data_IF_478109737906
#
_entry.id   IF_478109737906
#
_cell.length_a   1.000
_cell.length_b   1.000
_cell.length_c   1.000
_cell.angle_alpha   90.00
_cell.angle_beta   90.00
_cell.angle_gamma   90.00
#
_symmetry.space_group_name_H-M   'P 1'
#
loop_
_entity.id
_entity.type
_entity.pdbx_description
1 polymer ?
#
# COMPACT_ATOMS: atom_id res chain seq x y z
N UNK A 1 8.47 -9.54 -19.86
CA UNK A 1 8.35 -8.17 -19.88
C UNK A 1 7.92 -8.03 -18.29
N UNK A 2 8.85 -7.37 -17.37
CA UNK A 2 8.70 -7.25 -16.24
C UNK A 2 7.60 -6.37 -15.72
N UNK A 3 6.57 -6.16 -15.13
CA UNK A 3 5.79 -4.97 -15.12
C UNK A 3 6.13 -4.20 -13.74
N UNK A 4 6.67 -2.55 -13.70
CA UNK A 4 7.57 -2.43 -12.94
C UNK A 4 6.06 -1.16 -12.15
N UNK A 5 6.28 -0.74 -11.05
CA UNK A 5 5.33 0.19 -10.17
C UNK A 5 6.44 1.37 -10.09
N UNK A 6 5.92 2.61 -10.40
CA UNK A 6 6.86 3.99 -10.14
C UNK A 6 6.17 4.75 -9.20
N UNK A 7 6.79 5.31 -8.16
CA UNK A 7 6.44 6.39 -6.92
C UNK A 7 7.26 7.20 -6.45
N UNK A 8 7.44 8.67 -6.39
CA UNK A 8 8.26 9.52 -5.43
C UNK A 8 8.12 9.21 -3.69
N UNK A 9 9.56 8.76 -3.50
CA UNK A 9 9.36 8.62 -1.88
C UNK A 9 10.64 9.12 -1.53
N UNK A 10 10.57 9.52 -0.08
CA UNK A 10 11.60 9.78 1.02
C UNK A 10 12.29 8.52 1.19
N UNK A 11 13.94 9.24 1.51
CA UNK A 11 15.04 8.28 1.61
C UNK A 11 15.20 8.03 2.35
N UNK A 12 15.27 6.71 3.28
CA UNK A 12 15.70 6.47 4.28
C UNK A 12 17.10 5.14 3.96
N UNK A 13 18.43 5.35 4.25
CA UNK A 13 19.24 4.60 4.39
C UNK A 13 19.56 4.29 3.12
N UNK A 14 19.11 4.79 2.02
CA UNK A 14 19.32 4.21 0.15
C UNK A 14 17.76 3.40 0.09
N UNK A 15 16.71 3.34 0.69
CA UNK A 15 15.81 2.73 0.69
C UNK A 15 14.66 3.91 1.04
N UNK A 16 13.28 3.38 0.44
CA UNK A 16 12.05 4.48 0.60
C UNK A 16 11.87 4.20 1.84
N UNK A 17 11.45 5.48 2.52
CA UNK A 17 11.19 5.19 3.86
C UNK A 17 9.87 4.78 4.36
N UNK A 18 9.89 3.84 5.49
CA UNK A 18 8.35 3.28 5.47
C UNK A 18 7.43 4.61 6.17
N UNK A 19 6.15 4.50 5.94
CA UNK A 19 5.50 4.65 6.83
C UNK A 19 3.85 5.45 6.47
N UNK A 20 3.17 6.01 7.42
CA UNK A 20 1.97 6.54 6.70
C UNK A 20 1.28 7.69 5.90
N UNK A 21 2.63 8.05 4.89
CA UNK A 21 2.47 9.21 4.22
C UNK A 21 2.76 9.08 3.06
N UNK A 22 1.91 10.15 2.40
CA UNK A 22 1.84 10.12 0.64
C UNK A 22 3.37 10.18 0.11
N UNK A 23 4.58 10.40 0.64
CA UNK A 23 5.93 11.12 0.64
C UNK A 23 6.22 9.34 1.26
N UNK A 24 5.95 8.40 1.76
CA UNK A 24 6.36 6.95 2.38
C UNK A 24 5.83 6.69 1.55
N UNK A 25 6.69 5.08 2.08
CA UNK A 25 6.10 3.50 1.50
C UNK A 25 5.13 3.49 2.69
N UNK A 26 4.27 3.19 1.78
CA UNK A 26 3.21 2.83 3.25
C UNK A 26 1.57 4.21 2.69
N UNK A 27 0.64 3.89 3.96
CA UNK A 27 -0.79 4.56 3.31
C UNK A 27 -1.21 5.43 4.15
N UNK A 28 -1.65 6.78 4.06
CA UNK A 28 -2.70 7.48 4.58
C UNK A 28 -3.54 6.58 5.22
N UNK A 29 -3.93 6.90 6.69
CA UNK A 29 -5.05 6.21 7.12
C UNK A 29 -6.43 7.02 6.60
N UNK A 30 -7.69 6.53 6.09
CA UNK A 30 -8.72 7.17 5.83
C UNK A 30 -8.88 8.30 4.46
N UNK A 31 -7.54 8.16 3.97
CA UNK A 31 -7.55 8.88 2.67
C UNK A 31 -7.09 7.65 1.68
N UNK A 32 -5.75 7.26 1.48
CA UNK A 32 -5.88 6.00 0.73
C UNK A 32 -6.30 4.93 1.18
N UNK A 33 -6.08 4.69 2.34
CA UNK A 33 -7.14 2.65 2.89
C UNK A 33 -8.41 3.03 3.77
N UNK A 34 -8.89 2.72 3.83
CA UNK A 34 -10.20 2.83 4.99
C UNK A 34 -9.78 2.03 6.33
N UNK A 35 -9.84 2.39 7.36
CA UNK A 35 -9.25 1.38 8.51
C UNK A 35 -10.61 1.17 9.50
N UNK A 36 -10.66 0.11 9.91
CA UNK A 36 -11.80 0.32 11.21
C UNK A 36 -11.51 -0.59 12.15
N UNK A 37 -11.85 -0.31 13.08
CA UNK A 37 -11.92 -0.82 14.70
C UNK A 37 -12.66 -1.88 15.10
N UNK A 38 -12.00 -3.07 14.74
CA UNK A 38 -13.03 -4.28 14.98
C UNK A 38 -12.58 -5.20 15.91
N UNK A 39 -13.15 -5.89 17.00
CA UNK A 39 -12.43 -7.17 17.95
C UNK A 39 -11.44 -7.83 17.60
N UNK A 40 -10.46 -8.33 18.14
CA UNK A 40 -9.38 -9.32 17.44
C UNK A 40 -10.07 -10.43 17.60
N UNK A 41 -11.42 -11.06 18.23
CA UNK A 41 -12.08 -12.24 17.79
C UNK A 41 -12.88 -12.40 16.11
N UNK A 42 -12.59 -11.42 15.72
CA UNK A 42 -13.03 -11.24 13.87
C UNK A 42 -11.79 -11.67 13.07
N UNK A 43 -11.17 -11.29 13.63
CA UNK A 43 -9.85 -12.13 12.25
C UNK A 43 -9.20 -13.43 13.07
N UNK A 44 -8.84 -14.06 12.10
CA UNK A 44 -8.31 -15.44 11.74
C UNK A 44 -6.41 -15.35 12.80
N UNK A 45 -6.44 -16.49 13.23
CA UNK A 45 -4.44 -16.69 13.48
C UNK A 45 -3.50 -15.73 12.60
N UNK A 46 -3.77 -15.70 11.12
CA UNK A 46 -2.89 -14.78 10.55
C UNK A 46 -3.24 -13.58 10.16
N UNK A 47 -4.17 -12.73 10.86
CA UNK A 47 -4.72 -11.16 10.97
C UNK A 47 -5.21 -11.25 9.76
N UNK A 48 -6.31 -12.30 9.17
CA UNK A 48 -7.42 -11.96 8.40
C UNK A 48 -8.80 -11.99 8.70
N UNK A 49 -9.58 -11.00 8.03
CA UNK A 49 -11.15 -10.91 8.68
C UNK A 49 -11.92 -12.15 8.26
N UNK A 50 -12.37 -13.26 9.22
CA UNK A 50 -13.25 -13.67 9.62
C UNK A 50 -14.52 -13.83 8.55
N UNK A 51 -14.87 -14.87 8.36
CA UNK A 51 -15.90 -15.01 7.61
C UNK A 51 -17.65 -14.61 8.71
N UNK A 52 -18.47 -13.42 8.35
CA UNK A 52 -19.51 -13.36 9.89
C UNK A 52 -19.75 -14.05 10.81
N UNK A 53 -19.70 -15.64 10.25
CA UNK A 53 -20.79 -16.42 11.31
C UNK A 53 -19.38 -16.94 11.93
N UNK A 54 -18.22 -16.68 12.06
CA UNK A 54 -17.44 -17.26 13.26
C UNK A 54 -16.42 -15.74 13.94
N UNK A 55 -17.14 -14.87 13.99
CA UNK A 55 -16.91 -13.38 14.61
C UNK A 55 -17.32 -13.45 15.73
N UNK A 56 -16.16 -13.66 17.19
CA UNK A 56 -16.81 -13.68 18.08
C UNK A 56 -16.35 -12.00 18.71
N UNK A 57 -17.91 -11.51 19.42
CA UNK A 57 -17.79 -9.94 19.55
C UNK A 57 -16.80 -10.04 20.77
N UNK A 58 -15.45 -10.50 21.58
CA UNK A 58 -14.69 -10.28 22.39
C UNK A 58 -13.20 -9.80 22.12
N UNK A 59 -13.18 -9.00 22.88
CA UNK A 59 -11.26 -9.27 22.62
C UNK A 59 -10.95 -7.49 22.44
N UNK A 60 -9.83 -7.33 22.89
CA UNK A 60 -9.06 -5.98 21.96
C UNK A 60 -9.80 -5.24 20.59
N UNK A 61 -9.72 -4.34 20.53
CA UNK A 61 -10.03 -3.66 19.38
C UNK A 61 -8.52 -3.24 18.82
N UNK A 62 -8.76 -3.72 17.38
CA UNK A 62 -7.53 -3.92 16.28
C UNK A 62 -7.63 -3.01 15.04
N UNK A 63 -7.13 -2.43 14.67
CA UNK A 63 -6.89 -1.84 13.24
C UNK A 63 -7.07 -2.83 12.44
N UNK A 64 -8.39 -2.59 11.73
CA UNK A 64 -8.04 -3.97 10.09
C UNK A 64 -8.06 -2.93 9.09
N UNK A 65 -7.50 -2.90 7.99
CA UNK A 65 -7.71 -2.34 6.50
C UNK A 65 -8.38 -2.96 5.60
N UNK A 66 -9.74 -1.94 5.44
CA UNK A 66 -10.88 -2.95 4.15
C UNK A 66 -10.16 -3.15 3.15
N UNK A 67 -10.52 -4.15 2.39
CA UNK A 67 -10.29 -4.62 1.34
C UNK A 67 -11.36 -3.48 0.23
N UNK A 68 -10.84 -2.24 -0.34
CA UNK A 68 -11.77 -2.08 -1.41
C UNK A 68 -11.20 -1.90 -2.92
N UNK A 69 -12.43 -1.95 -3.87
CA UNK A 69 -11.48 -1.10 -5.01
C UNK A 69 -11.18 -0.02 -4.88
N UNK A 70 -10.01 0.44 -5.92
CA UNK A 70 -9.63 1.31 -6.15
C UNK A 70 -8.26 2.47 -4.51
N UNK A 71 -8.46 1.51 -3.39
CA UNK A 71 -7.75 1.78 -2.51
C UNK A 71 -6.34 1.18 -1.55
N UNK A 72 -5.47 2.20 -1.28
CA UNK A 72 -4.15 1.38 -1.15
C UNK A 72 -2.92 2.54 -1.56
N UNK A 73 -2.00 1.95 -1.79
CA UNK A 73 -0.87 2.94 -1.88
C UNK A 73 -0.64 3.33 -3.55
N UNK A 74 -0.93 4.94 -3.45
CA UNK A 74 -1.08 5.40 -5.13
C UNK A 74 0.58 5.05 -5.84
N UNK A 75 0.88 4.28 -7.37
CA UNK A 75 1.71 4.21 -7.90
C UNK A 75 1.28 4.22 -9.32
N UNK A 76 2.45 4.91 -10.03
CA UNK A 76 1.80 5.10 -11.57
C UNK A 76 2.74 3.94 -12.70
N UNK A 77 1.96 3.54 -13.90
CA UNK A 77 2.81 2.82 -14.67
C UNK A 77 3.89 3.30 -15.15
N UNK A 78 4.43 4.42 -15.31
CA UNK A 78 5.52 4.72 -16.29
C UNK A 78 6.22 5.83 -15.09
N UNK A 79 7.33 6.37 -15.41
CA UNK A 79 8.01 8.07 -14.55
C UNK A 79 6.92 9.01 -15.20
N UNK A 80 6.59 9.29 -16.44
CA UNK A 80 6.25 10.20 -17.50
C UNK A 80 4.32 10.47 -16.97
N UNK A 81 4.00 9.09 -16.11
CA UNK A 81 2.68 9.46 -15.85
C UNK A 81 2.73 9.57 -14.47
N UNK A 82 4.10 9.97 -13.76
CA UNK A 82 3.71 10.79 -12.65
C UNK A 82 3.17 12.10 -12.49
N UNK A 83 2.38 12.63 -11.15
CA UNK A 83 2.11 13.67 -10.93
C UNK A 83 3.18 14.70 -10.98
N UNK A 84 3.61 16.07 -11.05
CA UNK A 84 4.63 17.04 -11.69
C UNK A 84 5.45 17.25 -10.08
N UNK A 85 4.66 17.25 -8.65
CA UNK A 85 5.18 17.36 -7.42
C UNK A 85 6.00 15.86 -7.08
N UNK A 86 5.17 14.88 -7.49
CA UNK A 86 5.86 13.52 -7.16
C UNK A 86 6.62 12.83 -7.98
N UNK A 87 7.54 13.86 -8.95
CA UNK A 87 8.18 13.76 -10.02
C UNK A 87 9.45 14.16 -10.04
N UNK A 88 10.50 13.60 -10.03
CA UNK A 88 11.79 14.33 -9.62
C UNK A 88 12.20 15.27 -11.06
N UNK A 89 13.17 16.26 -10.68
CA UNK A 89 13.40 17.36 -11.56
C UNK A 89 14.13 16.46 -13.08
N UNK A 90 15.12 15.51 -13.06
CA UNK A 90 15.34 15.39 -13.89
C UNK A 90 14.33 14.33 -15.08
N UNK A 91 13.25 14.14 -14.72
CA UNK A 91 12.30 13.71 -15.32
C UNK A 91 10.94 14.62 -15.47
N UNK A 92 11.43 16.17 -15.55
CA UNK A 92 10.16 17.00 -15.62
C UNK A 92 9.43 17.30 -14.87
N UNK A 93 9.42 16.77 -13.27
CA UNK A 93 8.66 17.09 -12.62
C UNK A 93 9.58 18.51 -11.77
N UNK A 94 9.04 18.40 -10.06
CA UNK A 94 9.41 19.43 -9.23
C UNK A 94 9.44 18.77 -8.33
N UNK A 95 9.26 17.33 -7.84
CA UNK A 95 9.26 16.54 -7.02
C UNK A 95 10.48 16.74 -5.95
N UNK A 96 10.52 16.55 -4.79
CA UNK A 96 11.81 16.48 -3.87
C UNK A 96 12.63 15.32 -3.92
N UNK A 97 11.81 13.92 -3.86
CA UNK A 97 11.88 12.93 -3.42
C UNK A 97 12.61 12.44 -4.28
N UNK A 98 13.51 11.28 -4.19
CA UNK A 98 14.34 10.31 -5.46
C UNK A 98 12.76 9.06 -5.72
N UNK A 99 12.69 8.99 -7.01
CA UNK A 99 11.96 8.17 -7.66
C UNK A 99 12.53 6.60 -7.23
N UNK A 100 11.50 5.69 -7.06
CA UNK A 100 11.44 4.02 -6.66
C UNK A 100 10.94 3.39 -7.33
N UNK A 101 11.05 2.04 -7.69
CA UNK A 101 9.90 0.93 -8.16
C UNK A 101 9.60 -0.09 -7.69
N UNK A 102 9.14 -0.40 -8.32
CA UNK A 102 8.17 -1.79 -7.65
C UNK A 102 8.01 -3.01 -8.79
N UNK A 103 8.80 -4.10 -8.41
CA UNK A 103 8.33 -5.29 -9.21
C UNK A 103 6.94 -5.55 -9.12
N UNK A 104 6.18 -6.16 -10.10
CA UNK A 104 5.38 -6.39 -9.59
C UNK A 104 5.32 -8.04 -9.48
N UNK A 105 6.39 -8.80 -9.70
CA UNK A 105 6.61 -9.73 -8.65
C UNK A 105 6.42 -9.72 -7.16
N UNK A 106 6.80 -8.59 -6.78
CA UNK A 106 7.33 -8.27 -5.26
C UNK A 106 5.41 -8.24 -4.82
N UNK A 107 4.63 -7.70 -5.71
CA UNK A 107 2.99 -7.51 -5.44
C UNK A 107 2.50 -8.74 -4.92
N UNK A 108 2.66 -9.71 -4.36
CA UNK A 108 2.10 -10.83 -4.16
C UNK A 108 1.68 -11.10 -2.62
N UNK A 109 1.07 -12.34 -2.39
CA UNK A 109 0.42 -12.39 -0.62
C UNK A 109 -0.78 -11.98 -0.36
N UNK A 110 0.17 -10.76 0.45
CA UNK A 110 -1.00 -9.80 1.14
C UNK A 110 -1.89 -8.23 0.21
N UNK A 111 -0.64 -8.46 -0.90
CA UNK A 111 -0.82 -7.29 -2.02
C UNK A 111 -1.73 -7.65 -3.05
N UNK A 112 -2.44 -6.46 -3.72
CA UNK A 112 -2.44 -6.89 -5.00
C UNK A 112 -2.59 -5.54 -5.98
N UNK A 113 -1.93 -5.30 -7.20
CA UNK A 113 -1.98 -4.43 -7.77
C UNK A 113 -3.19 -4.23 -8.65
N UNK A 114 -4.30 -3.14 -8.60
CA UNK A 114 -5.64 -2.08 -8.88
C UNK A 114 -5.32 -1.19 -9.31
N UNK A 115 -4.90 -1.66 -11.13
CA UNK A 115 -5.02 -0.13 -12.00
C UNK A 115 -6.46 0.13 -11.82
N UNK A 116 -6.78 1.07 -11.65
CA UNK A 116 -7.76 2.01 -11.59
C UNK A 116 -8.46 3.37 -13.03
N UNK A 117 -7.25 3.25 -13.43
CA UNK A 117 -7.18 4.35 -14.75
C UNK A 117 -6.07 3.69 -15.75
N UNK A 118 -5.89 4.24 -17.17
CA UNK A 118 -5.00 4.10 -17.42
C UNK A 118 -3.39 4.27 -16.99
N UNK A 119 -3.49 4.90 -16.60
CA UNK A 119 -2.06 5.50 -15.63
C UNK A 119 -1.92 5.49 -14.33
N UNK A 120 -2.59 5.18 -12.89
CA UNK A 120 -2.35 4.63 -12.25
C UNK A 120 -2.98 3.66 -11.55
N UNK A 121 -2.21 3.18 -10.10
CA UNK A 121 -2.57 1.34 -9.69
C UNK A 121 -2.54 2.39 -8.39
N UNK A 122 -3.20 1.35 -7.73
CA UNK A 122 -3.46 0.76 -6.19
C UNK A 122 -2.69 -0.03 -5.62
N UNK A 123 -1.91 -0.09 -5.02
CA UNK A 123 -1.10 -1.48 -4.51
C UNK A 123 -2.32 -1.11 -3.20
N UNK A 124 -3.33 -2.56 -3.09
CA UNK A 124 -4.12 -2.61 -1.94
C UNK A 124 -3.80 -3.81 -1.28
N UNK A 125 -4.24 -4.07 -0.22
CA UNK A 125 -4.48 -5.43 0.39
C UNK A 125 -5.65 -5.87 -0.46
N UNK A 126 -5.18 -7.49 -0.47
CA UNK A 126 -5.72 -8.38 -1.01
C UNK A 126 -7.55 -9.03 -0.78
N UNK A 127 -7.20 -9.01 0.66
CA UNK A 127 -7.94 -9.25 1.53
C UNK A 127 -8.36 -8.60 2.68
N UNK A 128 -9.47 -8.01 3.25
CA UNK A 128 -9.36 -7.15 4.78
C UNK A 128 -8.73 -8.03 5.41
N UNK A 129 -7.71 -7.27 6.27
CA UNK A 129 -6.81 -8.00 7.23
C UNK A 129 -6.41 -6.70 8.13
N UNK A 130 -5.40 -7.34 9.27
CA UNK A 130 -5.01 -6.53 9.99
C UNK A 130 -4.30 -5.24 9.60
N UNK A 131 -4.10 -4.18 9.80
CA UNK A 131 -3.56 -2.82 9.34
C UNK A 131 -1.98 -3.19 9.27
N UNK A 132 -1.38 -3.88 10.62
CA UNK A 132 0.08 -4.20 10.69
C UNK A 132 0.61 -4.83 9.62
N UNK A 133 -0.35 -5.90 9.19
CA UNK A 133 -0.14 -6.90 8.23
C UNK A 133 0.06 -6.25 6.92
N UNK A 134 -0.70 -5.48 6.56
CA UNK A 134 -0.76 -4.73 5.41
C UNK A 134 0.45 -3.45 4.83
N UNK A 135 0.60 -3.19 6.41
CA UNK A 135 1.73 -2.51 6.45
C UNK A 135 3.17 -2.92 6.30
N UNK A 136 3.64 -4.54 7.05
CA UNK A 136 4.04 -5.27 7.12
C UNK A 136 4.54 -5.99 5.08
N UNK A 137 3.17 -6.47 4.66
CA UNK A 137 3.50 -6.52 3.21
C UNK A 137 4.12 -5.15 2.28
N UNK A 138 3.66 -4.31 2.38
CA UNK A 138 3.73 -3.18 1.83
C UNK A 138 5.28 -2.88 1.83
N UNK A 139 6.16 -2.78 3.27
CA UNK A 139 7.20 -2.72 3.46
C UNK A 139 7.92 -3.48 2.88
N UNK A 140 7.76 -4.91 2.54
CA UNK A 140 8.48 -5.88 2.05
C UNK A 140 8.68 -5.58 0.58
N UNK A 141 8.14 -4.39 0.36
CA UNK A 141 8.40 -4.58 -1.23
C UNK A 141 9.06 -3.33 -1.43
N UNK A 142 10.37 -3.19 -0.33
CA UNK A 142 11.78 -2.30 -0.64
C UNK A 142 12.78 -3.23 -0.86
N UNK A 143 12.45 -4.84 -0.32
CA UNK A 143 13.87 -5.50 -0.86
C UNK A 143 13.18 -6.36 -2.19
N UNK A 144 14.12 -6.35 -3.18
CA UNK A 144 14.19 -7.17 -4.31
C UNK A 144 14.11 -5.99 -5.64
#
# INVERSE_FOLDING_TARGET
>A
MVKLYYRGMTDENGKPKIGRSARLLGVRLGTDINVQQMPVGHLDENGYLLPKLDREVRGELVAVALKEEKKGMSVSLSIEALPAPRKPAKFGGYGKDPLWQIDDSNITGDLQAVQDSSTHVSISPRVTMLLERYELALANTQDY
#
